data_IF_293884684828
#
_entry.id   IF_293884684828
#
_cell.length_a   1.000
_cell.length_b   1.000
_cell.length_c   1.000
_cell.angle_alpha   90.00
_cell.angle_beta   90.00
_cell.angle_gamma   90.00
#
_symmetry.space_group_name_H-M   'P 1'
#
loop_
_entity.id
_entity.type
_entity.pdbx_description
1 polymer ?
#
# COMPACT_ATOMS: atom_id res chain seq x y z
N UNK A 1 -29.36 73.21 8.61
CA UNK A 1 -28.01 72.51 9.08
C UNK A 1 -28.28 71.47 10.39
N UNK A 2 -27.77 70.27 9.50
CA UNK A 2 -28.01 69.35 10.83
C UNK A 2 -26.93 68.34 10.79
N UNK A 3 -26.15 68.34 11.36
CA UNK A 3 -24.72 67.54 11.31
C UNK A 3 -25.00 66.17 11.77
N UNK A 4 -24.21 64.80 10.97
CA UNK A 4 -24.30 63.55 11.08
C UNK A 4 -23.18 63.73 12.02
N UNK A 5 -22.71 63.25 13.23
CA UNK A 5 -22.15 62.23 13.80
C UNK A 5 -21.85 60.95 13.09
N UNK A 6 -20.71 59.94 12.47
CA UNK A 6 -20.34 58.71 12.22
C UNK A 6 -19.68 58.24 13.28
N UNK A 7 -20.44 57.26 13.73
CA UNK A 7 -19.73 57.00 15.14
C UNK A 7 -18.90 55.88 14.22
N UNK A 8 -17.68 55.70 14.27
CA UNK A 8 -16.90 54.60 14.14
C UNK A 8 -16.12 53.96 15.52
N UNK A 9 -17.23 52.50 15.19
CA UNK A 9 -17.08 51.59 15.84
C UNK A 9 -15.60 50.85 15.85
N UNK A 10 -14.41 51.14 16.35
CA UNK A 10 -13.16 50.85 16.68
C UNK A 10 -13.46 49.47 17.13
N UNK A 11 -13.67 48.21 15.85
CA UNK A 11 -13.19 46.97 16.09
C UNK A 11 -12.20 46.40 16.92
N UNK A 12 -12.30 45.79 18.29
CA UNK A 12 -11.62 45.44 18.94
C UNK A 12 -10.65 44.19 17.85
N UNK A 13 -9.61 44.31 17.61
CA UNK A 13 -9.29 43.13 17.23
C UNK A 13 -8.64 42.17 18.05
N UNK A 14 -9.70 40.90 17.64
CA UNK A 14 -9.47 39.55 18.92
C UNK A 14 -8.01 39.23 18.81
N UNK A 15 -7.34 39.00 20.09
CA UNK A 15 -5.78 38.38 20.21
C UNK A 15 -5.69 37.09 19.63
N UNK A 16 -4.33 36.96 18.46
CA UNK A 16 -4.52 35.71 17.76
C UNK A 16 -3.80 34.64 18.89
N UNK A 17 -4.58 34.10 19.45
CA UNK A 17 -3.85 33.02 20.36
C UNK A 17 -2.87 32.41 19.47
N UNK A 18 -1.33 31.87 19.46
CA UNK A 18 -0.70 31.60 19.39
C UNK A 18 -1.07 29.66 19.16
N UNK A 19 -1.81 29.52 17.98
CA UNK A 19 -2.06 28.06 17.56
C UNK A 19 -0.63 27.67 17.76
N UNK A 20 -0.60 26.57 19.08
CA UNK A 20 0.15 25.47 19.93
C UNK A 20 0.88 25.32 18.23
N UNK A 21 1.54 25.10 18.06
CA UNK A 21 2.06 24.31 16.32
C UNK A 21 2.88 23.13 16.54
N UNK A 22 1.75 21.76 16.96
CA UNK A 22 1.94 20.13 16.63
C UNK A 22 2.46 20.08 15.36
N UNK A 23 2.69 20.80 14.53
CA UNK A 23 2.26 20.80 13.38
C UNK A 23 3.60 20.70 12.50
N UNK A 24 4.88 21.21 13.02
CA UNK A 24 6.55 21.20 12.75
C UNK A 24 6.72 19.83 11.64
N UNK A 25 6.95 18.79 12.81
CA UNK A 25 7.26 17.70 12.98
C UNK A 25 6.59 16.97 11.47
N UNK A 26 5.20 17.09 11.04
CA UNK A 26 4.28 16.77 10.24
C UNK A 26 5.35 16.56 8.93
N UNK A 27 6.26 18.02 8.89
CA UNK A 27 6.40 18.10 6.91
C UNK A 27 7.81 17.36 6.98
N UNK A 28 8.75 17.19 7.95
CA UNK A 28 10.14 16.73 7.89
C UNK A 28 9.99 15.31 8.09
N UNK A 29 9.13 14.91 8.72
CA UNK A 29 8.51 13.42 8.73
C UNK A 29 7.88 12.74 7.80
N UNK A 30 7.71 13.75 6.81
CA UNK A 30 6.94 13.16 5.12
C UNK A 30 7.94 12.82 4.67
N UNK A 31 8.94 14.24 4.82
CA UNK A 31 10.49 13.90 3.76
C UNK A 31 11.03 13.34 3.76
N UNK A 32 11.20 12.59 5.72
CA UNK A 32 12.02 11.65 5.74
C UNK A 32 11.09 10.22 5.76
N UNK A 33 9.72 10.26 5.47
CA UNK A 33 9.30 9.24 4.99
C UNK A 33 9.83 8.83 3.54
N UNK A 34 9.98 9.46 2.43
CA UNK A 34 10.18 9.35 1.20
C UNK A 34 11.82 8.38 1.13
N UNK A 35 12.38 8.87 2.00
CA UNK A 35 14.12 8.24 1.99
C UNK A 35 13.72 7.17 2.59
N UNK A 36 13.00 6.67 3.66
CA UNK A 36 12.67 5.17 4.00
C UNK A 36 12.40 4.21 2.93
N UNK A 37 11.85 4.47 1.62
CA UNK A 37 11.84 3.62 0.77
C UNK A 37 10.85 2.96 0.50
N UNK A 38 9.54 2.26 0.88
CA UNK A 38 8.59 1.99 0.61
C UNK A 38 7.30 2.63 -0.01
N UNK A 39 7.48 3.65 -0.68
CA UNK A 39 6.46 4.46 -0.91
C UNK A 39 6.36 4.64 -2.76
N UNK A 40 5.60 4.29 -3.70
CA UNK A 40 5.19 4.80 -4.57
C UNK A 40 5.48 6.12 -4.68
N UNK A 41 6.14 6.75 -5.72
CA UNK A 41 6.20 8.31 -6.25
C UNK A 41 4.88 9.62 -5.99
N UNK A 42 4.20 8.62 -7.00
CA UNK A 42 2.50 9.26 -7.10
C UNK A 42 2.21 9.37 -5.90
N UNK A 43 2.00 7.93 -5.02
CA UNK A 43 1.33 8.58 -3.82
C UNK A 43 2.45 9.49 -2.65
N UNK A 44 3.56 9.46 -3.12
CA UNK A 44 4.13 10.60 -2.18
C UNK A 44 4.11 11.78 -2.61
N UNK A 45 3.83 12.04 -3.48
CA UNK A 45 4.22 13.40 -4.36
C UNK A 45 2.58 14.06 -3.70
N UNK A 46 1.83 13.46 -3.89
CA UNK A 46 0.38 13.92 -3.73
C UNK A 46 0.13 14.24 -2.10
N UNK A 47 0.84 13.09 -1.35
CA UNK A 47 0.88 13.62 0.05
C UNK A 47 1.33 14.45 0.42
N UNK A 48 2.61 15.12 -0.25
CA UNK A 48 3.93 15.89 -0.05
C UNK A 48 2.84 17.54 -0.07
N UNK A 49 2.11 17.49 -1.45
CA UNK A 49 1.64 19.02 -1.72
C UNK A 49 0.58 18.98 -0.75
N UNK A 50 -0.19 18.23 -0.39
CA UNK A 50 -1.25 18.32 0.65
C UNK A 50 -0.58 19.07 2.02
N UNK A 51 0.36 18.26 2.59
CA UNK A 51 1.50 18.64 3.35
C UNK A 51 1.51 20.36 3.36
N UNK A 52 2.26 20.27 2.65
CA UNK A 52 2.91 21.67 2.05
C UNK A 52 2.31 22.67 1.59
N UNK A 53 0.76 22.55 1.07
CA UNK A 53 0.09 23.78 1.10
C UNK A 53 -0.74 23.75 2.32
N UNK A 54 -0.78 22.46 3.36
CA UNK A 54 -0.89 22.99 4.95
C UNK A 54 0.13 23.65 5.64
N UNK A 55 1.23 23.58 5.74
CA UNK A 55 2.55 24.74 5.98
C UNK A 55 2.19 25.87 5.41
N UNK A 56 2.09 26.38 4.59
CA UNK A 56 2.12 27.05 3.33
C UNK A 56 1.09 28.28 4.02
N UNK A 57 -0.55 27.39 4.48
CA UNK A 57 -1.36 27.99 5.46
C UNK A 57 -1.03 28.61 6.72
N UNK A 58 -0.38 27.68 7.45
CA UNK A 58 0.02 28.21 8.62
C UNK A 58 0.92 29.31 8.78
N UNK A 59 1.75 29.59 7.39
CA UNK A 59 3.24 30.28 7.75
C UNK A 59 4.20 29.76 7.93
N UNK A 60 4.32 28.65 8.30
CA UNK A 60 5.54 28.00 8.47
C UNK A 60 6.85 28.59 7.66
N UNK A 61 7.70 28.88 8.02
CA UNK A 61 8.93 29.83 7.15
C UNK A 61 9.40 28.08 6.87
N UNK A 62 9.93 27.12 7.77
CA UNK A 62 11.19 25.94 7.58
C UNK A 62 10.68 25.45 6.43
N UNK A 63 9.16 25.12 5.98
CA UNK A 63 8.74 24.15 5.60
C UNK A 63 9.01 24.78 3.70
N UNK A 64 8.85 26.16 3.60
CA UNK A 64 8.64 27.42 2.58
C UNK A 64 10.13 27.72 2.04
N UNK A 65 11.53 28.25 3.23
CA UNK A 65 12.42 28.59 2.86
C UNK A 65 12.94 27.36 2.01
N UNK A 66 15.04 27.96 2.03
CA UNK A 66 15.61 27.15 1.13
C UNK A 66 16.30 25.80 2.06
N UNK A 67 15.69 25.19 3.61
CA UNK A 67 15.69 24.57 4.29
C UNK A 67 14.49 23.24 3.68
N UNK A 68 13.89 23.79 3.35
CA UNK A 68 12.22 22.87 2.61
C UNK A 68 12.49 22.88 1.23
N UNK A 69 13.38 23.15 0.48
CA UNK A 69 13.70 23.14 -0.80
C UNK A 69 15.18 22.09 -0.79
N UNK A 70 15.45 22.46 0.12
CA UNK A 70 17.18 21.39 0.09
C UNK A 70 16.90 19.96 0.50
N UNK A 71 16.10 19.87 1.69
CA UNK A 71 15.21 18.85 2.16
C UNK A 71 14.57 17.62 1.19
N UNK A 72 13.51 18.79 0.27
CA UNK A 72 12.86 18.43 -0.74
C UNK A 72 13.68 17.54 -1.57
N UNK A 73 14.97 17.96 -2.25
CA UNK A 73 15.73 17.93 -3.07
C UNK A 73 16.26 17.10 -2.93
N UNK A 74 16.85 16.77 -1.80
CA UNK A 74 17.55 14.88 -0.99
C UNK A 74 16.38 14.35 -0.65
N UNK A 75 15.34 14.28 -0.43
CA UNK A 75 14.19 13.40 -0.61
C UNK A 75 14.32 12.51 -1.97
N UNK A 76 14.45 13.45 -2.90
CA UNK A 76 14.39 12.89 -4.10
C UNK A 76 15.42 12.50 -4.61
N UNK A 77 16.47 12.98 -4.55
CA UNK A 77 17.84 12.57 -4.88
C UNK A 77 18.32 11.15 -3.83
N UNK A 78 17.35 10.55 -2.88
CA UNK A 78 18.15 9.56 -1.75
C UNK A 78 17.20 8.70 -2.75
N UNK A 79 16.02 8.81 -3.25
CA UNK A 79 15.09 7.58 -3.87
C UNK A 79 15.17 7.56 -5.27
N UNK A 80 14.64 8.87 -5.66
CA UNK A 80 13.62 8.87 -7.05
C UNK A 80 14.56 9.15 -8.19
N UNK A 81 15.37 9.89 -7.91
CA UNK A 81 16.27 10.54 -9.11
C UNK A 81 17.13 11.07 -8.52
N UNK A 82 18.78 10.57 -8.39
CA UNK A 82 20.31 11.16 -8.08
C UNK A 82 20.64 12.58 -9.26
N UNK A 83 20.46 12.06 -10.26
CA UNK A 83 21.21 13.11 -11.19
C UNK A 83 20.34 14.35 -11.52
N UNK A 84 19.04 14.24 -11.12
CA UNK A 84 17.94 15.58 -11.34
C UNK A 84 18.10 16.14 -9.85
N UNK A 85 18.54 15.58 -9.04
CA UNK A 85 18.79 16.45 -7.79
C UNK A 85 20.07 16.94 -7.28
N UNK A 86 21.05 16.14 -8.12
CA UNK A 86 22.53 16.96 -8.32
C UNK A 86 22.13 18.64 -9.16
N UNK A 87 21.60 17.98 -10.38
CA UNK A 87 21.64 19.17 -11.09
C UNK A 87 20.24 20.38 -10.14
N UNK A 88 19.37 19.60 -9.89
CA UNK A 88 18.45 20.57 -9.27
C UNK A 88 19.11 21.01 -7.80
N UNK A 89 19.98 20.76 -7.27
CA UNK A 89 20.63 21.47 -5.93
C UNK A 89 22.03 22.73 -6.45
N UNK A 90 21.84 22.62 -8.25
CA UNK A 90 22.86 23.79 -7.99
C UNK A 90 22.40 25.27 -8.84
N UNK A 91 20.72 25.28 -8.72
CA UNK A 91 19.94 26.10 -8.70
C UNK A 91 18.78 26.56 -7.94
N UNK A 92 19.15 26.35 -6.31
CA UNK A 92 18.35 25.89 -5.52
C UNK A 92 18.05 27.61 -4.61
N UNK A 93 19.14 28.74 -5.31
CA UNK A 93 19.53 30.32 -5.33
C UNK A 93 17.97 30.68 -6.05
N UNK A 94 17.33 30.17 -6.92
CA UNK A 94 17.10 30.84 -8.01
C UNK A 94 14.89 30.41 -7.86
N UNK A 95 14.93 29.16 -6.74
CA UNK A 95 13.57 28.49 -7.52
C UNK A 95 12.82 28.61 -5.88
N UNK A 96 11.60 28.87 -6.49
CA UNK A 96 10.34 28.32 -4.89
C UNK A 96 10.05 26.73 -4.86
N UNK A 97 9.68 26.45 -4.08
CA UNK A 97 9.47 24.89 -3.66
C UNK A 97 8.63 24.83 -4.73
N UNK A 98 7.49 24.97 -4.73
CA UNK A 98 6.21 24.76 -6.00
C UNK A 98 7.15 24.66 -7.35
N UNK A 99 7.46 26.31 -7.78
CA UNK A 99 8.58 25.55 -8.83
C UNK A 99 9.61 24.53 -9.22
N UNK A 100 10.25 24.17 -8.29
CA UNK A 100 10.77 22.85 -8.25
C UNK A 100 10.24 21.17 -8.03
N UNK A 101 8.75 21.65 -7.78
CA UNK A 101 7.76 20.40 -7.48
C UNK A 101 7.28 19.95 -9.23
N UNK A 102 6.75 21.11 -9.82
CA UNK A 102 6.46 21.19 -11.00
C UNK A 102 7.74 20.63 -12.30
N UNK A 103 8.45 21.39 -11.80
CA UNK A 103 9.90 21.27 -12.39
C UNK A 103 10.27 19.99 -12.80
N UNK A 104 10.38 19.38 -11.34
CA UNK A 104 10.47 17.42 -11.20
C UNK A 104 9.50 16.87 -12.24
N UNK A 105 8.09 17.15 -11.41
CA UNK A 105 6.70 16.45 -12.30
C UNK A 105 6.85 16.34 -14.30
N UNK A 106 7.77 17.49 -13.87
CA UNK A 106 7.74 17.75 -15.75
C UNK A 106 8.99 16.40 -16.42
N UNK A 107 9.81 16.45 -15.65
CA UNK A 107 10.78 15.78 -15.84
C UNK A 107 10.37 14.45 -15.91
N UNK A 108 9.87 13.65 -14.89
CA UNK A 108 8.97 12.55 -14.45
C UNK A 108 8.21 12.27 -15.57
N UNK A 109 7.44 13.61 -16.22
CA UNK A 109 6.70 12.94 -17.42
C UNK A 109 7.43 12.61 -18.66
N UNK A 110 8.60 13.56 -18.59
CA UNK A 110 9.19 13.56 -20.23
C UNK A 110 10.00 12.37 -20.54
N UNK A 111 10.55 11.98 -18.94
CA UNK A 111 11.24 9.97 -19.17
C UNK A 111 9.92 9.32 -18.98
N UNK A 112 8.43 9.53 -18.92
CA UNK A 112 8.07 8.54 -19.46
C UNK A 112 7.52 9.11 -20.83
N UNK A 113 7.43 9.79 -21.26
CA UNK A 113 6.92 9.94 -22.37
C UNK A 113 8.06 9.39 -23.37
N UNK A 114 9.58 10.01 -23.41
CA UNK A 114 10.79 9.07 -23.48
C UNK A 114 10.45 7.74 -24.05
N UNK A 115 9.82 6.84 -23.53
CA UNK A 115 9.44 5.49 -23.50
C UNK A 115 8.81 5.58 -24.70
N UNK A 116 9.73 6.12 -26.16
CA UNK A 116 9.47 5.41 -27.55
C UNK A 116 9.74 4.28 -27.22
N UNK A 117 9.16 3.14 -27.67
CA UNK A 117 9.29 2.16 -28.36
C UNK A 117 10.81 1.96 -29.44
N UNK A 118 12.28 2.08 -28.58
CA UNK A 118 13.25 2.35 -29.25
C UNK A 118 13.34 1.01 -30.36
N UNK A 119 12.52 0.82 -31.53
CA UNK A 119 12.24 -0.68 -32.29
C UNK A 119 13.47 -0.32 -33.48
N UNK A 120 14.36 0.72 -33.20
CA UNK A 120 15.75 0.79 -34.07
C UNK A 120 16.96 0.52 -33.17
N UNK A 121 17.58 -0.55 -32.72
CA UNK A 121 18.78 -0.06 -32.15
C UNK A 121 19.70 0.33 -32.75
N UNK A 122 20.49 1.67 -32.09
CA UNK A 122 21.90 1.52 -32.03
C UNK A 122 22.55 0.45 -30.96
N UNK A 123 22.87 -0.04 -32.00
CA UNK A 123 23.85 -1.52 -30.65
C UNK A 123 25.24 -0.80 -30.57
N UNK A 124 25.49 -0.01 -29.46
CA UNK A 124 26.66 0.09 -29.50
C UNK A 124 27.90 -1.15 -28.96
N UNK A 125 28.74 -1.57 -30.23
CA UNK A 125 29.52 -2.42 -30.60
C UNK A 125 30.25 -2.94 -29.22
N UNK A 126 29.71 -3.59 -28.61
CA UNK A 126 30.88 -3.98 -27.30
C UNK A 126 30.00 -5.49 -26.75
N UNK A 127 30.65 -6.47 -27.42
CA UNK A 127 30.18 -7.63 -26.89
C UNK A 127 28.73 -8.47 -26.71
N UNK A 128 28.50 -8.96 -27.59
CA UNK A 128 26.84 -9.76 -27.75
C UNK A 128 28.09 -10.99 -26.84
N UNK A 129 27.46 -11.45 -25.85
CA UNK A 129 27.43 -12.92 -25.15
C UNK A 129 26.23 -13.95 -26.00
N UNK A 130 26.79 -14.96 -26.28
CA UNK A 130 25.83 -16.13 -27.54
C UNK A 130 24.50 -16.44 -26.73
N UNK A 131 24.23 -16.05 -25.72
CA UNK A 131 23.32 -17.19 -24.76
C UNK A 131 22.08 -16.78 -23.87
N UNK A 132 21.64 -15.29 -24.73
CA UNK A 132 20.11 -14.95 -24.50
C UNK A 132 19.50 -15.58 -25.82
N UNK A 133 19.00 -16.85 -25.54
CA UNK A 133 17.68 -17.31 -26.15
C UNK A 133 16.83 -16.33 -25.96
N UNK A 134 15.93 -15.94 -27.07
CA UNK A 134 14.89 -15.37 -26.87
C UNK A 134 13.91 -16.61 -26.24
N UNK A 135 13.12 -16.21 -25.44
CA UNK A 135 11.64 -16.69 -25.00
C UNK A 135 11.01 -15.68 -24.55
N UNK A 136 10.43 -14.50 -25.23
CA UNK A 136 9.29 -13.60 -25.26
C UNK A 136 8.06 -14.94 -24.93
N UNK A 137 8.52 -15.09 -23.51
CA UNK A 137 6.98 -16.04 -23.07
C UNK A 137 5.70 -15.48 -23.10
N UNK A 138 4.79 -15.16 -23.97
CA UNK A 138 3.67 -14.37 -24.11
C UNK A 138 2.97 -14.31 -22.41
N UNK A 139 2.72 -13.15 -21.99
CA UNK A 139 1.90 -13.20 -20.87
C UNK A 139 0.90 -13.71 -20.69
N UNK A 140 1.08 -15.31 -19.97
CA UNK A 140 0.21 -15.80 -19.65
C UNK A 140 -0.08 -15.40 -17.93
N UNK A 141 -1.73 -14.69 -18.20
CA UNK A 141 -2.62 -14.05 -17.08
C UNK A 141 -3.23 -15.15 -16.46
N UNK A 142 -3.04 -16.03 -15.46
CA UNK A 142 -3.71 -17.54 -15.15
C UNK A 142 -5.07 -16.65 -14.50
N UNK A 143 -6.05 -17.09 -14.94
CA UNK A 143 -7.67 -17.04 -14.29
C UNK A 143 -7.11 -18.06 -12.83
N UNK A 144 -7.38 -17.34 -11.56
CA UNK A 144 -7.62 -18.23 -10.24
C UNK A 144 -8.59 -17.64 -9.31
N UNK A 145 -8.87 -18.71 -8.37
CA UNK A 145 -10.12 -18.62 -7.56
C UNK A 145 -9.73 -17.14 -6.33
N UNK A 146 -8.69 -16.93 -6.65
CA UNK A 146 -7.98 -15.88 -5.65
C UNK A 146 -8.53 -14.38 -5.69
N UNK A 147 -8.82 -13.63 -5.12
CA UNK A 147 -9.31 -12.07 -5.41
C UNK A 147 -8.54 -10.65 -6.38
N UNK A 148 -7.49 -11.78 -6.94
CA UNK A 148 -7.01 -11.10 -7.64
C UNK A 148 -6.80 -11.31 -8.66
N UNK A 149 -7.33 -10.85 -10.06
CA UNK A 149 -7.55 -11.58 -11.30
C UNK A 149 -6.14 -11.96 -12.37
N UNK A 150 -5.02 -11.20 -12.09
CA UNK A 150 -4.26 -11.00 -13.02
C UNK A 150 -2.87 -10.91 -12.45
N UNK A 151 -2.08 -12.21 -12.17
CA UNK A 151 -0.53 -12.10 -11.90
C UNK A 151 0.03 -13.82 -13.21
N UNK A 152 1.46 -13.27 -13.00
CA UNK A 152 2.23 -14.29 -13.40
C UNK A 152 2.66 -15.62 -12.88
N UNK A 153 2.27 -15.83 -11.51
CA UNK A 153 2.41 -17.09 -11.25
C UNK A 153 1.32 -18.05 -11.64
N UNK A 154 1.46 -19.11 -11.89
CA UNK A 154 0.72 -19.97 -12.29
C UNK A 154 -0.42 -20.55 -10.91
N UNK A 155 -1.40 -20.24 -10.82
CA UNK A 155 -2.46 -20.95 -9.80
C UNK A 155 -2.42 -22.67 -8.91
N UNK A 156 -1.90 -23.27 -9.14
CA UNK A 156 -1.42 -24.10 -8.73
C UNK A 156 -0.01 -23.96 -7.68
N UNK A 157 0.66 -22.76 -8.12
CA UNK A 157 1.83 -22.49 -6.81
C UNK A 157 1.32 -21.17 -5.90
N UNK A 158 -0.10 -21.10 -5.70
CA UNK A 158 -0.85 -20.18 -5.00
C UNK A 158 -0.51 -20.54 -3.26
N UNK A 159 0.34 -20.59 -2.68
CA UNK A 159 -0.25 -21.16 -1.12
C UNK A 159 -1.32 -20.57 -0.86
N UNK A 160 -1.89 -19.41 -0.98
CA UNK A 160 -3.38 -19.71 -0.24
C UNK A 160 -4.21 -20.52 -0.62
N UNK A 161 -4.13 -21.14 -2.65
CA UNK A 161 -4.92 -21.97 -3.28
C UNK A 161 -5.31 -23.48 -2.29
N UNK A 162 -3.44 -23.48 -1.60
CA UNK A 162 -2.86 -24.62 -1.19
C UNK A 162 -3.69 -24.81 -0.05
N UNK A 163 -3.75 -23.84 1.05
CA UNK A 163 -3.95 -23.87 2.23
C UNK A 163 -5.43 -24.15 2.10
N UNK A 164 -6.34 -23.08 0.97
CA UNK A 164 -7.81 -23.20 1.40
C UNK A 164 -8.27 -24.71 0.94
N UNK A 165 -8.06 -25.75 0.15
CA UNK A 165 -8.03 -26.45 -0.55
C UNK A 165 -7.08 -27.91 0.49
N UNK A 166 -6.13 -27.92 0.65
CA UNK A 166 -5.68 -29.08 1.51
C UNK A 166 -6.08 -28.87 3.28
N UNK A 167 -6.45 -27.66 3.61
CA UNK A 167 -6.32 -26.95 4.90
C UNK A 167 -5.24 -27.32 5.86
N UNK A 168 -3.79 -27.31 5.05
CA UNK A 168 -2.55 -27.82 5.92
C UNK A 168 -2.40 -26.67 6.46
N UNK A 169 -2.51 -26.32 7.34
CA UNK A 169 -2.25 -24.86 8.36
C UNK A 169 -0.55 -25.26 8.63
N UNK A 170 -0.10 -26.35 8.42
CA UNK A 170 1.53 -26.16 8.71
C UNK A 170 2.49 -25.25 7.83
N UNK A 171 1.63 -24.79 6.37
CA UNK A 171 2.00 -24.08 6.00
C UNK A 171 2.12 -22.35 6.01
N UNK A 172 1.76 -22.11 7.24
CA UNK A 172 0.89 -21.00 7.74
C UNK A 172 -0.42 -20.42 8.26
N UNK A 173 -1.00 -19.39 8.29
CA UNK A 173 -2.75 -19.30 8.75
C UNK A 173 -3.38 -18.13 7.21
N UNK A 174 -4.49 -19.10 6.98
CA UNK A 174 -5.73 -17.90 6.28
C UNK A 174 -6.57 -17.63 7.16
N UNK A 175 -7.36 -16.49 7.17
CA UNK A 175 -8.65 -16.47 7.70
C UNK A 175 -9.89 -17.12 7.09
N UNK A 176 -10.92 -17.98 7.67
CA UNK A 176 -11.60 -18.93 7.61
C UNK A 176 -12.58 -18.40 6.43
N UNK A 177 -12.79 -16.88 6.31
CA UNK A 177 -13.76 -16.29 5.81
C UNK A 177 -13.03 -16.09 3.77
N UNK A 178 -11.75 -15.61 4.25
CA UNK A 178 -11.19 -15.93 2.65
C UNK A 178 -10.81 -17.84 2.71
N UNK A 179 -10.68 -18.28 3.12
CA UNK A 179 -10.57 -19.83 2.92
C UNK A 179 -12.10 -20.67 2.59
N UNK A 180 -13.44 -19.98 3.12
CA UNK A 180 -14.11 -20.63 2.68
C UNK A 180 -14.75 -19.88 0.56
N UNK A 181 -14.36 -18.68 0.98
CA UNK A 181 -14.61 -17.65 -0.61
C UNK A 181 -13.85 -18.46 -1.53
N UNK A 182 -12.19 -18.92 -1.45
CA UNK A 182 -11.79 -19.79 -2.26
C UNK A 182 -12.26 -21.13 -2.45
N UNK A 183 -12.70 -21.53 -1.45
CA UNK A 183 -13.42 -23.02 -1.99
C UNK A 183 -14.44 -22.91 -2.56
N UNK A 184 -15.53 -22.43 -2.52
CA UNK A 184 -16.80 -21.77 -3.30
C UNK A 184 -16.35 -21.06 -4.53
N UNK A 185 -15.34 -20.87 -4.87
CA UNK A 185 -14.92 -20.35 -6.41
C UNK A 185 -14.07 -21.76 -6.59
N UNK A 186 -13.38 -22.38 -6.16
CA UNK A 186 -12.78 -23.47 -6.50
C UNK A 186 -13.65 -24.68 -7.20
N UNK A 187 -14.73 -24.68 -6.97
CA UNK A 187 -15.66 -25.49 -6.82
C UNK A 187 -16.51 -25.34 -8.42
N UNK A 188 -16.39 -23.96 -8.37
CA UNK A 188 -17.45 -23.55 -10.45
C UNK A 188 -16.28 -24.33 -11.25
N UNK A 189 -17.60 -24.50 -12.10
CA UNK A 189 -17.13 -25.70 -13.15
C UNK A 189 -15.88 -25.10 -14.37
N UNK A 190 -15.87 -23.32 -14.46
CA UNK A 190 -14.93 -23.25 -14.89
C UNK A 190 -13.06 -23.27 -14.43
N UNK A 191 -13.15 -23.91 -13.48
CA UNK A 191 -11.79 -24.60 -12.70
C UNK A 191 -11.46 -25.81 -13.06
N UNK A 192 -12.29 -26.70 -13.41
CA UNK A 192 -12.00 -28.19 -13.68
C UNK A 192 -10.66 -28.39 -14.29
N UNK A 193 -10.10 -27.59 -14.98
CA UNK A 193 -8.35 -27.85 -15.20
C UNK A 193 -7.49 -27.75 -14.18
N UNK A 194 -8.02 -26.97 -12.90
CA UNK A 194 -6.96 -26.67 -12.29
C UNK A 194 -7.39 -27.80 -11.05
N UNK A 195 -8.34 -28.34 -10.94
CA UNK A 195 -8.43 -29.24 -10.24
C UNK A 195 -7.46 -30.69 -10.64
N UNK A 196 -7.94 -31.07 -11.88
CA UNK A 196 -7.20 -32.02 -12.83
C UNK A 196 -5.41 -31.87 -12.34
N UNK A 197 -5.15 -30.25 -12.54
CA UNK A 197 -3.30 -30.56 -12.38
C UNK A 197 -2.95 -30.34 -10.92
N UNK A 198 -4.34 -29.82 -9.92
CA UNK A 198 -3.60 -30.02 -8.72
C UNK A 198 -3.71 -31.59 -8.04
N UNK A 199 -4.15 -32.33 -8.56
CA UNK A 199 -4.53 -34.08 -8.49
C UNK A 199 -3.48 -34.42 -9.06
N UNK A 200 -2.80 -33.77 -10.16
CA UNK A 200 -1.23 -34.12 -10.45
C UNK A 200 -0.53 -34.18 -9.47
N UNK A 201 -0.61 -32.49 -9.02
CA UNK A 201 0.84 -32.12 -8.22
C UNK A 201 0.66 -32.73 -6.63
N UNK A 202 -0.14 -33.77 -6.68
CA UNK A 202 -0.72 -34.48 -5.35
C UNK A 202 -1.00 -34.22 -4.17
N UNK A 203 -1.77 -32.99 -4.16
CA UNK A 203 -2.39 -32.44 -2.68
C UNK A 203 -3.83 -33.31 -2.63
N UNK A 204 -3.08 -34.09 -1.29
CA UNK A 204 -4.03 -34.59 -0.93
C UNK A 204 -4.85 -34.21 -0.23
N UNK A 205 -6.32 -33.98 0.01
CA UNK A 205 -7.17 -33.06 0.34
C UNK A 205 -7.24 -34.41 1.57
N UNK A 206 -7.04 -33.02 3.11
CA UNK A 206 -7.27 -33.78 4.21
C UNK A 206 -8.65 -33.91 4.04
N UNK A 207 -9.49 -34.86 4.37
CA UNK A 207 -10.85 -34.46 4.35
C UNK A 207 -10.73 -34.73 6.15
N UNK A 208 -11.64 -32.67 6.40
CA UNK A 208 -11.32 -32.29 7.51
C UNK A 208 -12.22 -33.35 8.64
N UNK A 209 -11.02 -34.25 9.03
CA UNK A 209 -12.23 -34.79 10.69
C UNK A 209 -12.63 -34.16 11.39
N UNK A 210 -14.15 -34.31 11.26
CA UNK A 210 -15.00 -33.43 11.76
C UNK A 210 -14.55 -33.59 13.62
N UNK A 211 -14.57 -32.53 13.62
CA UNK A 211 -13.83 -32.06 15.38
C UNK A 211 -15.41 -32.83 16.07
N UNK A 212 -16.05 -33.41 15.65
CA UNK A 212 -17.28 -34.21 16.35
C UNK A 212 -16.97 -35.36 17.42
N UNK A 213 -15.94 -35.38 18.26
CA UNK A 213 -15.53 -36.53 19.59
C UNK A 213 -15.10 -34.98 20.57
N UNK A 214 -15.47 -33.62 20.35
CA UNK A 214 -15.37 -33.21 22.00
C UNK A 214 -16.36 -32.61 22.48
N UNK A 215 -17.72 -32.51 21.49
CA UNK A 215 -19.07 -32.09 22.06
C UNK A 215 -19.35 -33.11 23.00
N UNK A 216 -19.39 -34.63 23.22
CA UNK A 216 -20.07 -35.76 23.55
C UNK A 216 -19.51 -35.96 25.04
N UNK A 217 -18.52 -35.25 25.22
CA UNK A 217 -17.50 -35.73 26.75
C UNK A 217 -18.18 -35.00 27.90
N UNK A 218 -18.54 -33.71 27.18
CA UNK A 218 -18.43 -32.19 28.35
C UNK A 218 -19.85 -32.15 28.21
N UNK A 219 -21.64 -32.80 28.00
CA UNK A 219 -22.48 -33.09 28.41
C UNK A 219 -23.26 -34.01 29.09
N UNK A 220 -22.48 -35.03 29.29
CA UNK A 220 -22.69 -35.92 30.05
C UNK A 220 -22.23 -35.73 31.54
N UNK A 221 -21.13 -34.97 32.05
CA UNK A 221 -21.01 -34.58 33.61
C UNK A 221 -21.61 -33.27 34.04
N UNK A 222 -22.71 -32.82 33.52
CA UNK A 222 -23.68 -31.76 34.05
C UNK A 222 -24.90 -32.12 34.42
N UNK A 223 -25.22 -33.45 34.18
CA UNK A 223 -26.71 -33.96 34.26
C UNK A 223 -26.35 -35.05 36.04
N UNK A 224 -25.38 -35.03 36.45
CA UNK A 224 -25.66 -36.49 37.36
C UNK A 224 -25.49 -35.20 39.00
N UNK A 225 -25.32 -34.02 39.05
CA UNK A 225 -25.02 -32.47 40.10
C UNK A 225 -26.53 -32.37 40.56
N UNK A 226 -28.00 -32.85 40.16
CA UNK A 226 -28.94 -32.27 40.62
C UNK A 226 -30.10 -33.24 41.11
N UNK A 227 -29.50 -33.55 42.52
CA UNK A 227 -30.38 -33.96 43.22
C UNK A 227 -30.40 -33.65 44.46
N UNK A 228 -31.29 -32.65 44.98
CA UNK A 228 -31.59 -32.44 46.71
C UNK A 228 -32.98 -33.49 47.69
N UNK A 229 -32.42 -34.49 48.09
CA UNK A 229 -33.10 -34.92 48.98
C UNK A 229 -34.36 -34.02 49.74
N UNK A 230 -34.90 -33.92 49.42
CA UNK A 230 -36.13 -33.50 50.12
C UNK A 230 -36.69 -34.57 51.28
N UNK A 231 -36.46 -34.41 52.17
CA UNK A 231 -37.26 -35.05 53.62
C UNK A 231 -37.60 -34.63 54.82
N UNK A 232 -38.98 -34.27 54.56
CA UNK A 232 -39.52 -33.52 55.65
C UNK A 232 -39.63 -34.70 56.98
N UNK A 233 -39.46 -33.71 58.21
CA UNK A 233 -39.50 -34.55 59.73
C UNK A 233 -40.84 -33.69 60.18
N UNK A 234 -41.86 -33.95 60.18
CA UNK A 234 -42.67 -34.18 60.97
C UNK A 234 -42.30 -34.07 62.66
#
# INVERSE_FOLDING_TARGET
MTARQSNNVLGEAQPIEPLRIKSSKSIFDHLEEAKRGNINFDKWIARWSVHHHKAKRIGLIEGQGIMGVRAFIDAIGTRFDPVWACDALSRVDADTLDNLCDDFCRFRASLKTTNIPCDKGVNATLATRSDQTSRKSKDHKFHSPNERPHHPWKPEGRRSLCLAVTGDTSKGKISDTKAKRIRETYNDANFNSLRSNIEKHGWKLRERKSKEKIFRKTFLLTITSLCPLSTQKC
#
